data_IF_333998493443
#
_entry.id   IF_333998493443
#
_cell.length_a   1.000
_cell.length_b   1.000
_cell.length_c   1.000
_cell.angle_alpha   90.00
_cell.angle_beta   90.00
_cell.angle_gamma   90.00
#
_symmetry.space_group_name_H-M   'P 1'
#
loop_
_entity.id
_entity.type
_entity.pdbx_description
1 polymer ?
#
# COMPACT_ATOMS: atom_id res chain seq x y z
N UNK A 1 15.55 7.78 44.90
CA UNK A 1 16.11 8.45 43.33
C UNK A 1 16.86 7.26 42.41
N UNK A 2 16.05 6.18 42.46
CA UNK A 2 16.65 5.10 41.66
C UNK A 2 15.33 3.76 41.10
N UNK A 3 14.46 3.95 40.14
CA UNK A 3 13.80 3.64 39.40
C UNK A 3 13.03 3.83 38.07
N UNK A 4 13.24 4.67 37.80
CA UNK A 4 12.59 5.64 37.08
C UNK A 4 13.26 5.29 35.18
N UNK A 5 13.85 4.17 35.20
CA UNK A 5 14.74 3.64 34.28
C UNK A 5 14.50 2.43 33.70
N UNK A 6 13.73 1.48 34.37
CA UNK A 6 13.40 0.21 34.26
C UNK A 6 11.97 0.45 33.16
N UNK A 7 10.89 1.65 33.00
CA UNK A 7 9.90 2.06 31.91
C UNK A 7 10.50 2.46 30.57
N UNK A 8 11.74 1.43 30.29
CA UNK A 8 11.93 1.32 28.88
C UNK A 8 11.43 0.01 28.52
N UNK A 9 10.40 0.15 28.52
CA UNK A 9 9.45 -1.28 28.11
C UNK A 9 9.68 -2.06 27.02
N UNK A 10 11.17 -3.00 27.33
CA UNK A 10 11.01 -3.96 26.14
C UNK A 10 9.85 -4.23 25.89
N UNK A 11 8.97 -4.03 24.26
CA UNK A 11 7.65 -4.07 23.79
C UNK A 11 7.59 -5.59 23.96
N UNK A 12 6.15 -5.36 24.80
CA UNK A 12 5.59 -7.30 24.42
C UNK A 12 5.63 -8.09 23.54
N UNK A 13 6.44 -9.25 23.98
CA UNK A 13 6.33 -10.39 22.75
C UNK A 13 5.54 -10.32 21.38
N UNK A 14 4.21 -10.03 22.29
CA UNK A 14 3.19 -10.23 21.60
C UNK A 14 2.62 -9.41 20.90
N UNK A 15 3.04 -8.02 20.77
CA UNK A 15 2.85 -6.79 20.54
C UNK A 15 4.01 -6.69 19.23
N UNK A 16 5.11 -7.24 19.34
CA UNK A 16 6.27 -6.70 18.41
C UNK A 16 5.99 -8.09 16.97
N UNK A 17 5.48 -9.59 17.72
CA UNK A 17 4.98 -10.55 16.86
C UNK A 17 3.77 -9.73 15.84
N UNK A 18 2.52 -9.39 16.29
CA UNK A 18 1.22 -8.78 16.02
C UNK A 18 1.78 -7.48 14.99
N UNK A 19 2.34 -7.12 15.02
CA UNK A 19 3.13 -5.39 13.90
C UNK A 19 4.43 -6.51 12.79
N UNK A 20 4.90 -7.01 13.07
CA UNK A 20 6.03 -7.82 12.20
C UNK A 20 4.86 -9.01 11.50
N UNK A 21 3.76 -9.51 11.79
CA UNK A 21 2.58 -10.06 11.22
C UNK A 21 1.85 -9.17 10.21
N UNK A 22 1.82 -8.23 10.58
CA UNK A 22 0.76 -7.22 9.79
C UNK A 22 1.71 -6.49 8.65
N UNK A 23 2.75 -6.58 8.90
CA UNK A 23 3.90 -5.68 8.24
C UNK A 23 4.31 -7.05 7.17
N UNK A 24 4.56 -7.99 7.28
CA UNK A 24 4.92 -9.15 6.09
C UNK A 24 3.71 -9.55 5.41
N UNK A 25 2.61 -9.62 6.34
CA UNK A 25 1.39 -10.27 5.86
C UNK A 25 0.43 -9.22 4.80
N UNK A 26 0.71 -7.83 4.81
CA UNK A 26 0.41 -6.89 4.29
C UNK A 26 0.24 -7.15 2.57
N UNK A 27 -0.90 -7.39 2.10
CA UNK A 27 -1.13 -7.10 1.00
C UNK A 27 -2.23 -6.12 -0.05
N UNK A 28 -2.03 -5.65 -0.39
CA UNK A 28 -2.70 -4.73 -1.82
C UNK A 28 -3.57 -5.50 -2.58
N UNK A 29 -4.42 -5.31 -2.61
CA UNK A 29 -5.78 -6.30 -3.84
C UNK A 29 -5.53 -4.58 -4.98
N UNK A 30 -6.26 -5.07 -6.43
CA UNK A 30 -5.77 -4.74 -7.32
C UNK A 30 -7.06 -3.63 -7.27
N UNK A 31 -6.58 -2.33 -7.89
CA UNK A 31 -7.60 -1.22 -8.06
C UNK A 31 -7.93 -0.26 -6.60
N UNK A 32 -7.40 -1.43 -5.78
CA UNK A 32 -7.26 0.09 -4.21
C UNK A 32 -6.45 1.15 -4.65
N UNK A 33 -6.23 1.93 -3.69
CA UNK A 33 -5.23 3.50 -3.48
C UNK A 33 -3.96 2.90 -3.02
N UNK A 34 -3.04 3.01 -4.07
CA UNK A 34 -1.25 2.87 -3.50
C UNK A 34 -1.25 4.24 -2.57
N UNK A 35 -1.68 5.24 -2.61
CA UNK A 35 -1.83 5.89 -1.44
C UNK A 35 -1.98 5.34 -0.08
N UNK A 36 -3.29 5.29 0.23
CA UNK A 36 -3.70 4.53 1.44
C UNK A 36 -3.05 3.37 1.71
N UNK A 37 -2.63 2.34 0.84
CA UNK A 37 -1.88 1.05 1.05
C UNK A 37 -0.22 1.73 2.01
N UNK A 38 0.31 2.74 1.29
CA UNK A 38 1.83 2.99 1.53
C UNK A 38 1.66 3.96 2.66
N UNK A 39 0.69 4.38 3.01
CA UNK A 39 0.59 5.08 4.78
C UNK A 39 0.86 4.03 5.35
N UNK A 40 -0.28 3.32 5.03
CA UNK A 40 -0.71 1.96 6.24
C UNK A 40 1.06 1.51 6.34
N UNK A 41 1.83 1.25 5.51
CA UNK A 41 2.59 0.68 5.16
C UNK A 41 4.00 1.47 6.37
N UNK A 42 4.06 2.25 5.86
CA UNK A 42 4.85 3.97 6.81
C UNK A 42 4.33 3.78 8.04
N UNK A 43 3.39 3.79 8.43
CA UNK A 43 2.93 3.86 10.03
C UNK A 43 3.13 2.35 10.20
N UNK A 44 3.27 1.18 9.94
CA UNK A 44 4.01 0.18 10.12
C UNK A 44 5.05 -0.10 10.52
N UNK A 45 6.26 0.52 9.71
CA UNK A 45 7.71 0.64 10.11
C UNK A 45 7.90 1.68 10.89
N UNK A 46 7.08 2.61 11.28
CA UNK A 46 7.68 4.00 12.14
C UNK A 46 7.15 2.81 13.43
N UNK A 47 6.35 2.04 13.49
CA UNK A 47 5.79 1.02 14.93
C UNK A 47 7.40 0.07 15.03
N UNK A 48 7.36 -0.59 14.37
CA UNK A 48 8.59 -1.64 14.06
C UNK A 48 9.60 -0.65 14.40
N UNK A 49 10.29 0.26 14.26
CA UNK A 49 11.29 1.42 14.41
C UNK A 49 11.64 1.33 15.53
N UNK A 50 10.29 1.86 16.38
CA UNK A 50 9.91 2.45 17.88
C UNK A 50 10.15 1.43 18.59
N UNK A 51 9.81 -0.03 18.39
CA UNK A 51 9.64 -1.37 18.92
C UNK A 51 11.17 -2.09 18.92
N UNK A 52 12.30 -1.12 18.45
CA UNK A 52 13.65 -1.38 18.38
C UNK A 52 14.04 -3.18 17.65
N UNK A 53 13.07 -3.20 16.73
CA UNK A 53 12.91 -4.69 15.91
C UNK A 53 14.44 -4.75 14.75
N UNK A 54 14.70 -6.31 15.12
CA UNK A 54 16.37 -6.01 14.37
C UNK A 54 16.27 -5.70 12.60
N UNK A 55 15.28 -5.09 11.97
CA UNK A 55 15.20 -3.86 11.00
C UNK A 55 15.87 -2.90 10.88
N UNK A 56 16.86 -3.00 11.49
CA UNK A 56 18.45 -1.93 11.25
C UNK A 56 18.34 -1.29 9.97
N UNK A 57 17.86 -2.04 8.85
CA UNK A 57 18.31 -1.55 7.33
C UNK A 57 16.97 -0.92 6.69
N UNK A 58 16.81 0.12 5.89
CA UNK A 58 15.63 0.46 5.33
C UNK A 58 14.94 -0.18 3.82
N UNK A 59 16.04 -0.40 3.53
CA UNK A 59 16.22 -1.68 2.29
C UNK A 59 15.21 -3.18 2.83
N UNK A 60 15.25 -3.62 4.01
CA UNK A 60 13.90 -4.61 3.92
C UNK A 60 13.27 -4.10 4.30
N UNK A 61 12.76 -2.79 4.57
CA UNK A 61 11.21 -2.22 4.50
C UNK A 61 10.56 -1.73 3.39
N UNK A 62 11.91 -1.31 2.48
CA UNK A 62 11.66 -1.33 0.95
C UNK A 62 11.35 -2.23 0.25
N UNK A 63 12.03 -3.37 0.28
CA UNK A 63 11.50 -5.12 -0.29
C UNK A 63 10.27 -5.49 -0.22
N UNK A 64 9.73 -5.31 1.13
CA UNK A 64 8.64 -5.70 1.94
C UNK A 64 7.14 -4.73 1.65
N UNK A 65 7.43 -3.48 1.44
CA UNK A 65 6.46 -2.40 0.92
C UNK A 65 6.24 -2.97 -0.98
N UNK A 66 7.87 -3.11 -1.63
CA UNK A 66 7.56 -3.45 -3.35
C UNK A 66 6.83 -4.94 -2.99
N UNK A 67 6.99 -6.18 -2.19
CA UNK A 67 6.52 -7.48 -1.94
C UNK A 67 4.76 -6.99 -2.32
N UNK A 68 4.36 -6.30 -1.41
CA UNK A 68 2.90 -5.84 -0.79
C UNK A 68 1.78 -5.34 -2.01
N UNK A 69 2.56 -5.20 -3.28
CA UNK A 69 2.14 -4.24 -4.27
C UNK A 69 1.38 -5.43 -5.78
N UNK A 70 0.46 -5.06 -5.60
CA UNK A 70 -0.24 -5.85 -6.41
C UNK A 70 0.57 -6.57 -8.03
N UNK A 71 0.16 -7.22 -8.75
CA UNK A 71 1.26 -7.60 -10.19
C UNK A 71 0.96 -5.93 -11.15
N UNK A 72 0.12 -5.37 -10.87
CA UNK A 72 0.20 -4.55 -11.72
C UNK A 72 1.16 -3.42 -11.53
N UNK A 73 1.94 -3.62 -10.76
CA UNK A 73 2.96 -2.40 -10.27
C UNK A 73 4.00 -3.43 -10.37
N UNK A 74 4.47 -4.31 -11.28
CA UNK A 74 5.59 -5.30 -11.89
C UNK A 74 6.66 -4.34 -12.61
N UNK A 75 5.88 -4.05 -13.22
CA UNK A 75 6.95 -2.83 -14.26
C UNK A 75 7.71 -1.91 -13.33
N UNK A 76 6.51 -1.33 -12.56
CA UNK A 76 7.28 -0.08 -11.72
C UNK A 76 8.82 -0.74 -10.92
N UNK A 77 8.05 -1.44 -10.35
CA UNK A 77 8.89 -2.46 -9.28
C UNK A 77 10.29 -2.99 -10.14
N UNK A 78 10.38 -3.54 -11.27
CA UNK A 78 11.20 -3.72 -12.51
C UNK A 78 12.74 -2.40 -12.20
N UNK A 79 11.80 -1.47 -12.86
CA UNK A 79 12.49 0.32 -12.99
C UNK A 79 13.15 0.20 -11.53
N UNK A 80 12.70 0.54 -10.03
CA UNK A 80 12.81 0.75 -9.02
C UNK A 80 14.52 0.05 -9.04
N UNK A 81 14.22 -1.41 -8.86
CA UNK A 81 15.54 -1.95 -8.79
C UNK A 81 16.44 -1.91 -9.63
N UNK A 82 16.58 -1.80 -10.83
CA UNK A 82 17.44 -1.38 -11.66
C UNK A 82 17.74 0.16 -11.60
N UNK A 83 17.21 1.21 -10.93
CA UNK A 83 17.56 2.60 -11.05
C UNK A 83 18.63 2.68 -9.38
N UNK A 84 18.33 1.18 -8.50
CA UNK A 84 18.73 1.74 -7.20
C UNK A 84 19.58 2.83 -6.86
N UNK A 85 17.95 3.83 -7.20
CA UNK A 85 18.13 5.38 -5.88
C UNK A 85 17.99 4.96 -4.42
N UNK A 86 18.94 4.84 -3.86
CA UNK A 86 18.81 5.20 -2.45
C UNK A 86 17.55 6.34 -2.02
N UNK A 87 16.12 6.20 -2.14
CA UNK A 87 15.28 6.61 -1.82
C UNK A 87 14.25 6.22 -0.25
N UNK A 88 14.13 7.48 0.53
CA UNK A 88 13.56 7.08 1.59
C UNK A 88 12.05 6.50 1.08
N UNK A 89 11.39 6.24 2.17
CA UNK A 89 9.89 5.26 2.22
C UNK A 89 9.12 6.37 1.75
N UNK A 90 9.11 7.61 2.09
CA UNK A 90 8.32 9.03 2.03
C UNK A 90 8.12 8.91 0.15
N UNK A 91 10.10 8.97 -0.29
CA UNK A 91 9.79 8.99 -1.53
C UNK A 91 9.28 7.93 -2.57
N UNK A 92 9.57 6.99 -1.75
CA UNK A 92 9.02 5.54 -2.41
C UNK A 92 8.02 5.64 -2.57
N UNK A 93 6.60 6.13 -1.79
CA UNK A 93 5.69 6.01 -1.72
C UNK A 93 4.86 7.24 -2.28
N UNK A 94 5.68 8.34 -2.98
CA UNK A 94 5.39 9.43 -3.85
C UNK A 94 5.11 8.98 -4.89
N UNK A 95 6.51 7.92 -5.09
CA UNK A 95 6.85 7.51 -6.75
C UNK A 95 5.48 6.72 -7.37
N UNK A 96 5.41 5.77 -6.61
CA UNK A 96 4.22 4.83 -6.20
C UNK A 96 2.94 5.27 -6.28
N UNK A 97 2.44 6.51 -5.95
CA UNK A 97 1.58 7.40 -6.20
C UNK A 97 1.48 8.16 -7.52
N UNK A 98 2.51 8.58 -8.06
CA UNK A 98 2.89 9.39 -9.16
C UNK A 98 2.96 8.25 -10.14
N UNK A 99 2.80 6.76 -10.06
CA UNK A 99 3.02 5.85 -11.05
C UNK A 99 1.72 5.52 -11.14
N UNK A 100 0.45 5.42 -10.25
CA UNK A 100 -0.99 5.01 -10.16
C UNK A 100 -1.64 5.60 -10.65
N UNK A 101 -1.21 7.21 -10.65
CA UNK A 101 -2.33 8.13 -11.42
C UNK A 101 -2.43 8.11 -12.88
N UNK A 102 -1.55 8.03 -13.77
CA UNK A 102 -1.86 6.62 -14.84
C UNK A 102 -2.86 5.67 -15.55
N UNK A 103 -2.57 5.22 -14.30
CA UNK A 103 -3.34 4.07 -14.30
C UNK A 103 -4.89 3.53 -13.88
N UNK A 104 -5.30 5.02 -13.22
CA UNK A 104 -6.56 4.94 -13.00
C UNK A 104 -7.56 5.51 -14.19
N UNK A 105 -6.75 6.33 -15.00
CA UNK A 105 -7.50 6.82 -15.73
C UNK A 105 -7.31 6.01 -17.05
N UNK A 106 -6.74 4.76 -17.14
CA UNK A 106 -6.82 3.69 -18.24
C UNK A 106 -7.76 3.04 -17.83
N UNK A 107 -8.28 2.51 -16.46
CA UNK A 107 -8.94 1.47 -15.74
C UNK A 107 -10.49 2.19 -15.70
N UNK A 108 -10.66 3.35 -15.71
CA UNK A 108 -11.88 4.33 -15.81
C UNK A 108 -12.35 4.65 -17.08
N UNK A 109 -11.30 4.42 -18.19
CA UNK A 109 -11.89 4.55 -19.74
C UNK A 109 -11.97 3.49 -20.62
N UNK A 110 -11.72 1.75 -19.35
CA UNK A 110 -12.07 0.81 -19.98
C UNK A 110 -13.30 0.04 -19.14
N UNK A 111 -13.40 0.17 -17.98
CA UNK A 111 -14.71 -0.32 -17.12
C UNK A 111 -16.10 -0.33 -18.58
N UNK A 112 -16.64 -0.35 -18.86
CA UNK A 112 -17.87 -0.80 -19.91
C UNK A 112 -18.79 0.23 -19.34
N UNK A 113 -19.19 1.48 -19.75
CA UNK A 113 -20.24 2.26 -19.75
C UNK A 113 -21.20 1.06 -19.43
N UNK A 114 -21.96 1.78 -17.72
CA UNK A 114 -23.09 0.68 -17.63
C UNK A 114 -24.35 1.08 -18.37
N UNK A 115 -24.62 -0.20 -19.30
CA UNK A 115 -25.77 0.40 -20.46
C UNK A 115 -27.22 0.23 -20.09
N UNK A 116 -27.88 1.19 -19.10
CA UNK A 116 -29.05 0.88 -18.50
C UNK A 116 -29.77 0.51 -19.43
N UNK A 117 -30.41 -0.52 -19.13
CA UNK A 117 -31.65 -1.82 -20.03
C UNK A 117 -32.57 -0.27 -20.34
N UNK A 118 -32.96 -0.41 -21.40
CA UNK A 118 -34.21 0.79 -21.67
C UNK A 118 -35.42 0.04 -21.14
N UNK A 119 -35.51 0.90 -20.15
CA UNK A 119 -36.68 0.74 -19.57
C UNK A 119 -38.12 0.05 -20.50
N UNK A 120 -38.38 -0.61 -20.42
CA UNK A 120 -39.60 -1.49 -21.05
C UNK A 120 -40.82 -0.65 -21.11
N UNK A 121 -40.93 0.15 -20.40
CA UNK A 121 -42.11 1.13 -20.01
C UNK A 121 -41.83 1.97 -21.24
N UNK A 122 -40.45 2.97 -21.49
CA UNK A 122 -40.68 3.70 -22.60
C UNK A 122 -40.62 3.45 -23.82
N UNK A 123 -40.70 2.11 -24.09
CA UNK A 123 -40.98 1.43 -25.58
C UNK A 123 -42.34 1.02 -25.67
N UNK A 124 -43.50 1.28 -24.68
CA UNK A 124 -44.78 1.62 -24.85
C UNK A 124 -44.92 2.36 -24.81
N UNK A 125 -44.82 3.49 -24.52
CA UNK A 125 -45.29 4.81 -24.61
C UNK A 125 -45.45 5.63 -26.05
N UNK A 126 -44.42 4.83 -27.01
CA UNK A 126 -44.15 5.18 -28.12
C UNK A 126 -44.94 4.49 -29.42
N UNK A 127 -46.33 3.49 -29.47
CA UNK A 127 -47.09 2.64 -29.83
C UNK A 127 -48.20 3.14 -29.97
N UNK A 128 -48.83 4.33 -29.35
CA UNK A 128 -50.03 4.80 -29.36
C UNK A 128 -50.36 6.03 -30.78
#
# INVERSE_FOLDING_TARGET
MHRMKELYAVPDRHIKYAMTNAFFGARMNEGLSVREHGVMMLSLVEKLKYLQTDFEKVEKYVDVILQSLPPSFNQFIINYNRNMLEKSLHELINLLVQYEAPIEKYVVIRAPRRVEPISLTLIMTQLD
#
